data_IF_331878091779
#
_entry.id   IF_331878091779
#
_cell.length_a   1.000
_cell.length_b   1.000
_cell.length_c   1.000
_cell.angle_alpha   90.00
_cell.angle_beta   90.00
_cell.angle_gamma   90.00
#
_symmetry.space_group_name_H-M   'P 1'
#
loop_
_entity.id
_entity.type
_entity.pdbx_description
1 polymer ?
#
# COMPACT_ATOMS: atom_id res chain seq x y z
N UNK A 1 2.11 -28.42 6.43
CA UNK A 1 2.13 -29.20 4.90
C UNK A 1 1.23 -30.18 4.33
N UNK A 2 1.10 -29.86 3.51
CA UNK A 2 -0.47 -31.70 2.60
C UNK A 2 1.16 -31.77 1.42
N UNK A 3 1.74 -33.17 1.60
CA UNK A 3 2.59 -33.43 0.79
C UNK A 3 3.38 -32.83 0.69
N UNK A 4 4.00 -32.38 -0.45
CA UNK A 4 4.92 -31.90 -0.97
C UNK A 4 4.07 -29.90 -1.06
N UNK A 5 3.08 -29.74 -0.46
CA UNK A 5 2.52 -28.07 -0.69
C UNK A 5 3.30 -27.40 0.74
N UNK A 6 4.06 -26.28 0.48
CA UNK A 6 4.37 -25.92 2.15
C UNK A 6 3.09 -24.86 1.99
N UNK A 7 2.46 -24.19 3.07
CA UNK A 7 1.67 -23.16 2.97
C UNK A 7 2.34 -22.53 4.34
N UNK A 8 2.49 -20.79 3.78
CA UNK A 8 3.30 -20.15 5.29
C UNK A 8 1.91 -19.15 5.37
N UNK A 9 1.45 -19.07 6.35
CA UNK A 9 0.10 -18.20 6.70
C UNK A 9 0.78 -17.08 7.49
N UNK A 10 1.19 -15.74 7.49
CA UNK A 10 1.47 -15.06 8.47
C UNK A 10 0.94 -13.69 8.98
N UNK A 11 0.60 -13.11 10.03
CA UNK A 11 -0.17 -12.15 10.32
C UNK A 11 0.32 -11.36 11.52
N UNK A 12 0.36 -10.41 11.65
CA UNK A 12 0.92 -9.41 12.98
C UNK A 12 0.12 -7.97 13.23
N UNK A 13 0.38 -7.23 13.89
CA UNK A 13 -0.69 -6.18 14.44
C UNK A 13 0.39 -4.86 14.74
N UNK A 14 0.55 -4.02 14.49
CA UNK A 14 1.38 -2.78 15.07
C UNK A 14 0.11 -1.73 15.38
N UNK A 15 0.96 -1.30 16.64
CA UNK A 15 0.17 0.07 17.17
C UNK A 15 0.51 0.30 18.78
N UNK A 16 -0.05 1.29 18.80
CA UNK A 16 0.42 2.52 20.19
C UNK A 16 -0.17 1.51 21.42
N UNK A 17 -1.45 1.68 21.39
CA UNK A 17 -1.65 0.77 22.73
C UNK A 17 -2.05 -0.33 22.42
N UNK A 18 -2.98 -1.31 23.26
CA UNK A 18 -2.96 -2.54 23.59
C UNK A 18 -3.72 -3.84 22.35
N UNK A 19 -2.50 -4.75 22.02
CA UNK A 19 -3.11 -5.22 20.89
C UNK A 19 -4.05 -6.50 21.17
N UNK A 20 -4.73 -6.76 20.26
CA UNK A 20 -5.64 -7.76 20.34
C UNK A 20 -4.97 -8.92 19.17
N UNK A 21 -5.33 -9.92 19.98
CA UNK A 21 -4.31 -11.20 19.69
C UNK A 21 -5.29 -12.27 19.10
N UNK A 22 -7.11 -11.65 19.70
CA UNK A 22 -7.99 -12.51 18.62
C UNK A 22 -8.27 -12.51 17.32
N UNK A 23 -7.69 -10.86 17.22
CA UNK A 23 -8.00 -10.26 16.13
C UNK A 23 -6.70 -11.10 14.70
N UNK A 24 -6.03 -10.80 15.30
CA UNK A 24 -5.06 -11.15 14.61
C UNK A 24 -4.94 -12.67 14.39
N UNK A 25 -5.58 -14.13 15.49
CA UNK A 25 -5.85 -15.12 15.40
C UNK A 25 -6.90 -15.97 14.44
N UNK A 26 -7.88 -14.80 14.81
CA UNK A 26 -9.22 -14.84 13.33
C UNK A 26 -8.42 -14.32 11.95
N UNK A 27 -8.04 -13.61 12.23
CA UNK A 27 -7.71 -13.46 10.10
C UNK A 27 -6.94 -14.67 9.75
N UNK A 28 -5.75 -15.08 10.33
CA UNK A 28 -5.17 -16.28 10.21
C UNK A 28 -6.32 -17.21 9.93
N UNK A 29 -6.70 -17.91 10.53
CA UNK A 29 -7.94 -18.72 10.69
C UNK A 29 -8.66 -18.99 9.31
N UNK A 30 -9.10 -17.23 9.16
CA UNK A 30 -10.39 -17.20 8.13
C UNK A 30 -9.13 -17.44 6.90
N UNK A 31 -8.02 -17.08 6.93
CA UNK A 31 -7.23 -17.70 5.69
C UNK A 31 -7.01 -18.99 5.41
N UNK A 32 -6.45 -19.85 6.50
CA UNK A 32 -6.31 -21.11 6.64
C UNK A 32 -8.01 -21.64 5.86
N UNK A 33 -8.65 -20.85 6.30
CA UNK A 33 -10.22 -21.95 6.12
C UNK A 33 -10.10 -21.48 4.10
N UNK A 34 -9.91 -20.14 4.07
CA UNK A 34 -9.67 -19.85 2.55
C UNK A 34 -8.35 -20.86 1.65
N UNK A 35 -7.66 -21.25 2.36
CA UNK A 35 -6.45 -22.16 1.62
C UNK A 35 -6.67 -23.72 1.59
N UNK A 36 -8.03 -23.70 2.35
CA UNK A 36 -8.31 -25.40 2.22
C UNK A 36 -8.02 -25.92 0.93
N UNK A 37 -8.36 -25.39 -0.29
CA UNK A 37 -8.19 -26.36 -1.71
C UNK A 37 -7.33 -25.30 -2.56
N UNK A 38 -6.42 -25.64 -3.02
CA UNK A 38 -5.53 -25.64 -4.56
C UNK A 38 -6.33 -25.01 -5.53
N UNK A 39 -6.98 -23.76 -6.31
CA UNK A 39 -7.66 -23.74 -7.74
C UNK A 39 -6.85 -23.01 -8.80
N UNK A 40 -7.12 -22.88 -9.71
CA UNK A 40 -6.27 -22.81 -10.91
C UNK A 40 -6.91 -20.59 -10.70
N UNK A 41 -5.26 -20.46 -10.80
CA UNK A 41 -6.10 -18.67 -11.13
C UNK A 41 -6.30 -18.38 -12.52
N UNK A 42 -7.41 -17.14 -12.39
CA UNK A 42 -7.68 -16.94 -13.37
C UNK A 42 -6.50 -16.16 -14.27
N UNK A 43 -7.24 -15.84 -15.69
CA UNK A 43 -5.71 -15.63 -16.49
C UNK A 43 -5.68 -14.40 -16.94
N UNK A 44 -4.77 -13.52 -17.80
CA UNK A 44 -5.36 -12.37 -18.22
C UNK A 44 -5.36 -10.67 -17.27
N UNK A 45 -6.11 -10.00 -17.21
CA UNK A 45 -6.86 -8.79 -17.19
C UNK A 45 -7.72 -9.29 -16.01
N UNK A 46 -7.43 -8.99 -14.44
CA UNK A 46 -8.91 -8.88 -13.66
C UNK A 46 -8.88 -8.31 -12.26
N UNK A 47 -9.84 -8.29 -12.18
CA UNK A 47 -9.45 -7.24 -10.63
C UNK A 47 -8.59 -7.81 -9.31
N UNK A 48 -7.37 -7.19 -9.11
CA UNK A 48 -6.98 -7.82 -8.04
C UNK A 48 -7.21 -6.82 -6.74
N UNK A 49 -7.95 -7.52 -5.12
CA UNK A 49 -7.75 -6.91 -4.72
C UNK A 49 -6.38 -7.07 -3.33
N UNK A 50 -5.72 -6.31 -3.31
CA UNK A 50 -4.80 -6.31 -2.47
C UNK A 50 -5.11 -6.13 -1.21
N UNK A 51 -5.00 -6.96 -0.09
CA UNK A 51 -5.51 -6.70 1.43
C UNK A 51 -4.54 -5.42 1.96
N UNK A 52 -4.56 -5.14 3.37
CA UNK A 52 -4.13 -4.09 3.98
C UNK A 52 -2.72 -4.04 3.92
N UNK A 53 -2.50 -5.79 4.59
CA UNK A 53 -0.59 -5.92 4.39
C UNK A 53 -0.01 -5.75 3.17
N UNK A 54 -0.93 -6.12 1.91
CA UNK A 54 -0.34 -6.48 0.52
C UNK A 54 -0.08 -4.84 0.10
N UNK A 55 -1.13 -4.11 0.23
CA UNK A 55 -1.47 -2.50 -0.48
C UNK A 55 -0.20 -1.80 -0.48
N UNK A 56 0.94 -1.90 0.81
CA UNK A 56 2.09 -1.28 0.92
C UNK A 56 2.91 -1.47 -0.03
N UNK A 57 2.87 -2.26 -1.18
CA UNK A 57 3.44 -2.35 -2.49
C UNK A 57 2.98 -0.80 -3.73
N UNK A 58 1.67 -0.68 -3.17
CA UNK A 58 0.95 0.21 -4.07
C UNK A 58 1.73 1.78 -3.25
N UNK A 59 1.50 2.14 -1.93
CA UNK A 59 1.67 3.22 -1.36
C UNK A 59 3.33 3.67 -1.24
N UNK A 60 4.23 2.72 -1.32
CA UNK A 60 5.75 2.80 -1.52
C UNK A 60 6.00 4.11 -2.51
N UNK A 61 5.57 3.38 -3.66
CA UNK A 61 5.90 4.09 -5.29
C UNK A 61 5.10 5.62 -4.86
N UNK A 62 4.24 5.55 -3.99
CA UNK A 62 3.06 7.12 -4.10
C UNK A 62 3.91 7.56 -3.04
N UNK A 63 4.48 7.07 -1.89
CA UNK A 63 5.71 7.90 -0.65
C UNK A 63 6.85 8.47 -2.08
N UNK A 64 7.72 7.68 -2.08
CA UNK A 64 8.40 7.78 -3.41
C UNK A 64 8.11 8.81 -3.92
N UNK A 65 7.05 9.05 -5.19
CA UNK A 65 6.73 10.35 -5.78
C UNK A 65 6.43 11.40 -4.97
N UNK A 66 5.86 11.93 -3.87
CA UNK A 66 5.56 12.90 -2.61
C UNK A 66 7.45 12.91 -2.32
N UNK A 67 8.32 12.94 -2.87
CA UNK A 67 9.54 13.27 -1.87
C UNK A 67 10.22 13.96 -2.79
N UNK A 68 10.36 15.03 -2.06
CA UNK A 68 10.62 16.58 -2.46
C UNK A 68 12.22 16.63 -3.50
N UNK A 69 12.81 16.26 -2.44
CA UNK A 69 14.29 15.26 -3.24
C UNK A 69 14.06 14.40 -4.25
N UNK A 70 13.24 13.05 -4.65
CA UNK A 70 13.05 13.06 -6.19
C UNK A 70 12.17 13.81 -6.74
N UNK A 71 11.77 14.81 -6.20
CA UNK A 71 11.36 16.63 -7.08
C UNK A 71 12.30 16.97 -7.70
N UNK A 72 13.31 17.76 -6.90
CA UNK A 72 14.76 18.09 -7.31
C UNK A 72 15.38 17.42 -8.19
N UNK A 73 15.37 16.52 -8.20
CA UNK A 73 16.35 15.23 -9.19
C UNK A 73 15.68 14.78 -10.41
N UNK A 74 14.43 15.33 -10.34
CA UNK A 74 13.61 15.24 -11.59
C UNK A 74 12.97 14.18 -12.10
N UNK A 75 13.49 13.04 -10.71
CA UNK A 75 12.95 11.45 -10.82
C UNK A 75 11.54 11.13 -10.38
N UNK A 76 10.58 12.18 -9.69
CA UNK A 76 9.18 11.88 -9.38
C UNK A 76 8.15 12.29 -10.90
N UNK A 77 6.85 11.52 -11.01
CA UNK A 77 6.79 11.79 -12.29
C UNK A 77 5.36 13.11 -11.88
N UNK A 78 5.65 13.01 -11.29
CA UNK A 78 4.28 14.42 -10.53
C UNK A 78 5.58 15.52 -9.99
N UNK A 79 6.80 16.15 -10.56
CA UNK A 79 7.42 17.08 -10.29
C UNK A 79 6.54 18.37 -10.89
N UNK A 80 5.44 18.55 -11.65
CA UNK A 80 5.44 19.47 -12.17
C UNK A 80 3.98 19.28 -12.09
N UNK A 81 3.35 18.78 -11.42
CA UNK A 81 1.89 18.46 -11.16
C UNK A 81 1.08 18.80 -10.07
N UNK A 82 1.58 19.48 -9.28
CA UNK A 82 0.82 20.32 -8.20
C UNK A 82 -0.19 21.10 -8.37
N UNK A 83 -1.14 20.92 -7.59
CA UNK A 83 -2.76 21.13 -7.98
C UNK A 83 -3.78 20.02 -9.12
N UNK A 84 -2.83 19.11 -9.74
CA UNK A 84 -3.55 18.85 -10.57
C UNK A 84 -3.90 17.27 -10.56
N UNK A 85 -4.54 16.68 -10.75
CA UNK A 85 -5.09 15.51 -10.48
C UNK A 85 -4.47 14.28 -10.74
N UNK A 86 -3.60 13.43 -9.82
CA UNK A 86 -2.83 12.53 -10.31
C UNK A 86 -2.78 11.10 -10.04
N UNK A 87 -4.30 11.04 -9.74
CA UNK A 87 -4.99 9.38 -8.99
C UNK A 87 -6.27 9.55 -8.85
N UNK A 88 -6.80 8.31 -8.35
CA UNK A 88 -8.66 8.75 -8.51
C UNK A 88 -8.92 9.50 -7.19
N UNK A 89 -9.87 9.99 -7.82
CA UNK A 89 -10.99 10.91 -6.62
C UNK A 89 -11.23 10.46 -5.24
N UNK A 90 -11.18 9.57 -5.33
CA UNK A 90 -11.52 8.16 -4.04
C UNK A 90 -10.16 8.75 -3.08
N UNK A 91 -9.06 8.67 -3.78
CA UNK A 91 -7.47 8.41 -2.94
C UNK A 91 -7.35 10.29 -2.14
N UNK A 92 -7.42 9.72 -1.09
CA UNK A 92 -6.97 11.12 0.10
C UNK A 92 -5.91 10.73 1.20
N UNK A 93 -4.47 11.36 0.77
CA UNK A 93 -2.97 10.74 1.63
C UNK A 93 -2.57 11.26 2.81
N UNK A 94 -2.60 11.52 3.92
CA UNK A 94 -2.27 12.37 4.96
C UNK A 94 -0.80 11.72 5.47
N UNK A 95 -0.25 12.83 6.43
CA UNK A 95 0.20 12.20 7.25
C UNK A 95 -0.08 13.04 8.77
N UNK A 96 -0.31 11.82 9.92
CA UNK A 96 -0.66 12.38 11.19
C UNK A 96 0.44 11.69 12.16
N UNK A 97 1.38 13.05 12.80
CA UNK A 97 2.39 13.00 13.22
C UNK A 97 2.45 12.24 14.67
N UNK A 98 1.14 12.64 15.07
CA UNK A 98 0.23 11.88 16.47
C UNK A 98 -0.06 10.74 16.57
N UNK A 99 -0.74 10.27 15.74
CA UNK A 99 -1.29 8.88 14.89
C UNK A 99 -0.58 7.91 14.43
N UNK A 100 -0.93 6.74 14.75
CA UNK A 100 -0.24 5.37 14.72
C UNK A 100 0.98 4.91 15.54
N UNK A 101 2.00 4.16 15.55
CA UNK A 101 2.53 3.68 16.04
C UNK A 101 3.87 4.48 16.17
N UNK A 102 4.30 5.11 15.10
CA UNK A 102 5.56 5.81 15.15
C UNK A 102 5.37 7.49 15.38
N UNK A 103 5.09 7.88 16.37
CA UNK A 103 4.70 9.00 16.84
C UNK A 103 5.57 9.95 17.03
N UNK A 104 5.72 10.73 16.16
CA UNK A 104 7.40 11.91 16.35
C UNK A 104 7.18 13.47 16.59
N UNK A 105 6.92 14.17 17.22
CA UNK A 105 6.63 15.17 17.43
C UNK A 105 7.66 16.63 16.51
N UNK A 106 8.56 16.02 16.71
CA UNK A 106 9.95 16.57 15.76
C UNK A 106 10.62 15.63 14.80
N UNK A 107 10.88 16.23 14.12
CA UNK A 107 11.97 15.55 13.02
C UNK A 107 13.35 16.24 13.53
N UNK A 108 14.17 14.79 12.90
CA UNK A 108 15.85 15.49 13.57
C UNK A 108 16.28 16.77 13.13
N UNK A 109 15.68 17.23 12.30
CA UNK A 109 16.31 18.91 12.28
C UNK A 109 15.54 19.91 13.34
N UNK A 110 14.87 19.16 13.98
CA UNK A 110 14.29 19.80 15.23
C UNK A 110 13.00 20.81 15.19
N UNK A 111 12.09 20.38 13.91
CA UNK A 111 10.84 21.18 13.14
C UNK A 111 9.89 19.99 13.66
N UNK A 112 8.93 21.10 13.92
CA UNK A 112 7.40 20.60 14.80
C UNK A 112 7.38 19.20 13.13
N UNK A 113 6.94 18.06 13.54
CA UNK A 113 5.68 17.62 13.10
C UNK A 113 4.55 17.82 12.80
N UNK A 114 3.88 18.07 11.70
CA UNK A 114 2.19 18.47 11.35
C UNK A 114 1.39 17.84 10.59
N UNK A 115 0.29 17.61 11.05
CA UNK A 115 -0.90 16.99 10.04
C UNK A 115 -0.92 17.63 8.67
N UNK A 116 -0.30 16.84 7.72
CA UNK A 116 -0.42 17.38 6.20
C UNK A 116 -1.23 16.48 5.17
N UNK A 117 -1.98 17.12 4.21
CA UNK A 117 -2.77 16.13 3.79
C UNK A 117 -1.58 16.95 1.93
N UNK A 118 -1.21 15.67 1.26
CA UNK A 118 -0.32 15.42 0.51
C UNK A 118 -0.92 15.24 -1.20
N UNK A 119 -2.03 14.22 -0.97
CA UNK A 119 -3.23 14.36 -1.82
C UNK A 119 -4.33 14.33 -1.56
N UNK A 120 -5.27 15.07 -2.27
CA UNK A 120 -6.78 15.52 -1.28
C UNK A 120 -7.72 15.11 -2.48
N UNK A 121 -8.45 14.17 -2.86
CA UNK A 121 -9.60 13.51 -3.77
C UNK A 121 -8.41 13.99 -5.09
N UNK A 122 -7.82 12.73 -4.69
CA UNK A 122 -6.64 12.39 -6.43
C UNK A 122 -5.91 13.77 -6.51
N UNK A 123 -6.27 14.89 -6.11
CA UNK A 123 -5.45 16.04 -6.36
C UNK A 123 -4.35 16.49 -5.59
N UNK A 124 -3.01 16.17 -6.30
CA UNK A 124 -1.59 16.30 -5.48
C UNK A 124 -1.69 17.99 -4.67
N UNK A 125 -1.11 18.19 -3.22
CA UNK A 125 -1.37 19.14 -3.02
C UNK A 125 -0.26 19.71 -2.48
N UNK A 126 1.10 19.14 -2.44
CA UNK A 126 2.42 19.24 -2.13
C UNK A 126 3.39 18.07 -1.77
N UNK A 127 4.44 18.40 -1.79
CA UNK A 127 5.37 17.06 -1.42
C UNK A 127 5.96 17.17 0.23
N UNK A 128 6.48 16.35 0.29
CA UNK A 128 7.13 16.85 1.89
C UNK A 128 8.98 16.54 1.40
N UNK A 129 9.12 17.53 2.60
CA UNK A 129 10.68 18.48 2.32
C UNK A 129 11.45 17.98 3.49
N UNK A 130 12.30 18.24 3.58
CA UNK A 130 13.48 18.55 5.07
C UNK A 130 13.71 20.01 4.57
N UNK A 131 14.66 20.40 5.12
CA UNK A 131 14.82 21.97 6.00
C UNK A 131 15.46 22.53 4.05
N UNK A 132 16.52 21.39 3.64
CA UNK A 132 17.46 21.93 2.52
C UNK A 132 16.29 21.98 1.22
N UNK A 133 15.38 20.98 0.94
CA UNK A 133 14.61 20.36 -0.12
C UNK A 133 13.25 21.04 -0.41
N UNK A 134 12.98 21.32 0.88
CA UNK A 134 12.34 22.71 0.92
C UNK A 134 12.73 24.04 0.63
N UNK A 135 13.54 24.68 0.94
CA UNK A 135 14.04 25.71 0.62
C UNK A 135 14.69 25.67 -0.63
N UNK A 136 15.31 24.81 -1.31
CA UNK A 136 15.37 24.68 -2.97
C UNK A 136 14.40 24.92 -3.58
N UNK A 137 13.25 24.01 -3.43
CA UNK A 137 11.85 23.83 -3.83
C UNK A 137 11.21 25.48 -3.85
N UNK A 138 11.78 25.73 -2.96
CA UNK A 138 10.81 26.94 -2.62
C UNK A 138 9.60 27.09 -1.28
N UNK A 139 9.20 25.68 -1.12
CA UNK A 139 8.04 25.20 -0.67
C UNK A 139 8.05 25.18 1.19
N UNK A 140 9.70 25.61 1.73
CA UNK A 140 9.72 25.48 2.71
C UNK A 140 9.65 24.22 3.60
N UNK A 141 9.59 23.73 4.55
CA UNK A 141 9.94 22.44 5.12
C UNK A 141 8.92 22.31 5.60
N UNK A 142 8.14 20.69 5.44
CA UNK A 142 7.54 20.16 6.01
C UNK A 142 7.41 19.16 7.65
N UNK A 143 8.82 19.22 7.82
CA UNK A 143 9.02 18.83 9.10
C UNK A 143 9.17 17.24 8.96
N UNK A 144 9.89 16.67 7.86
CA UNK A 144 10.50 15.37 7.11
C UNK A 144 11.81 15.18 7.16
N UNK A 145 12.49 16.07 7.75
CA UNK A 145 13.57 15.84 7.97
C UNK A 145 14.06 14.59 8.97
N UNK A 146 14.93 13.71 8.57
CA UNK A 146 15.10 12.32 9.55
C UNK A 146 16.34 11.71 8.78
N UNK A 147 17.26 11.16 9.86
CA UNK A 147 18.34 10.48 9.47
C UNK A 147 18.21 8.90 9.17
N UNK A 148 18.74 8.67 7.88
CA UNK A 148 18.76 7.17 8.03
C UNK A 148 19.59 6.32 9.27
N UNK A 149 20.07 7.05 9.37
CA UNK A 149 21.41 6.09 10.61
C UNK A 149 22.24 7.77 11.22
N UNK A 150 22.77 7.34 12.27
CA UNK A 150 23.24 8.40 13.02
C UNK A 150 24.28 9.40 12.79
N UNK A 151 24.96 8.55 11.67
CA UNK A 151 26.23 9.18 10.82
C UNK A 151 25.90 10.22 9.61
N UNK A 152 24.11 9.95 8.92
CA UNK A 152 23.96 10.73 7.69
C UNK A 152 23.20 12.05 8.62
N UNK A 153 23.26 12.75 6.98
CA UNK A 153 22.37 13.78 7.26
C UNK A 153 21.04 13.89 7.24
N UNK A 154 20.09 14.28 7.77
CA UNK A 154 18.47 14.52 7.33
C UNK A 154 18.24 14.53 6.28
N UNK A 155 16.88 13.69 5.57
CA UNK A 155 16.67 13.45 4.47
C UNK A 155 15.07 13.91 4.17
N UNK A 156 14.68 13.83 3.17
CA UNK A 156 12.72 13.51 3.45
C UNK A 156 12.27 12.19 3.85
N UNK A 157 11.85 11.65 5.04
CA UNK A 157 11.14 10.67 5.15
C UNK A 157 9.67 10.79 5.53
N UNK A 158 8.98 10.06 5.39
CA UNK A 158 7.71 10.12 5.74
C UNK A 158 7.01 9.33 6.43
N UNK A 159 7.09 9.79 7.95
CA UNK A 159 6.36 8.95 8.93
C UNK A 159 4.73 8.53 8.68
N UNK A 160 4.15 7.89 9.57
CA UNK A 160 2.68 7.69 9.74
C UNK A 160 1.58 8.63 8.61
N UNK A 161 2.27 7.47 7.30
CA UNK A 161 1.49 7.56 5.92
C UNK A 161 0.59 7.11 6.18
N UNK A 162 -0.50 8.00 5.78
CA UNK A 162 -2.14 7.41 6.29
C UNK A 162 -2.61 8.02 4.69
N UNK A 163 -3.17 6.45 4.20
CA UNK A 163 -4.41 5.99 3.83
C UNK A 163 -5.70 6.18 3.80
N UNK A 164 -6.32 7.32 3.64
CA UNK A 164 -7.87 7.45 4.18
C UNK A 164 -8.74 5.95 3.61
N UNK A 165 -9.60 5.48 4.62
CA UNK A 165 -10.35 4.28 4.46
C UNK A 165 -11.25 4.84 3.76
N UNK A 166 -12.22 3.82 2.40
CA UNK A 166 -13.31 3.61 2.34
C UNK A 166 -14.53 3.59 3.44
N UNK A 167 -15.68 2.67 3.14
CA UNK A 167 -16.63 2.76 3.31
C UNK A 167 -17.01 0.90 3.44
N UNK A 168 -16.48 0.09 2.52
CA UNK A 168 -16.76 -1.15 2.79
C UNK A 168 -15.77 -2.12 3.25
N UNK A 169 -16.29 -2.76 3.77
CA UNK A 169 -15.83 -4.35 4.48
C UNK A 169 -14.93 -5.01 3.55
N UNK A 170 -14.15 -5.89 4.12
CA UNK A 170 -13.65 -6.65 3.12
C UNK A 170 -14.55 -7.82 2.64
N UNK A 171 -15.92 -8.24 3.14
CA UNK A 171 -16.94 -9.23 2.91
C UNK A 171 -17.48 -8.60 1.90
N UNK A 172 -18.03 -7.12 1.69
CA UNK A 172 -19.03 -6.70 0.94
C UNK A 172 -17.86 -6.56 -0.37
N UNK A 173 -16.59 -5.85 -0.29
CA UNK A 173 -15.76 -6.01 -1.23
C UNK A 173 -15.88 -7.02 -2.15
N UNK A 174 -15.26 -7.86 -1.60
CA UNK A 174 -15.57 -9.49 -2.25
C UNK A 174 -16.38 -9.86 -2.80
N UNK A 175 -17.69 -9.52 -2.29
CA UNK A 175 -19.07 -9.59 -2.85
C UNK A 175 -19.32 -8.85 -4.12
N UNK A 176 -18.35 -7.91 -4.40
CA UNK A 176 -18.59 -7.14 -5.63
C UNK A 176 -18.06 -7.79 -6.83
N UNK A 177 -16.93 -8.72 -6.85
CA UNK A 177 -15.82 -9.95 -7.84
C UNK A 177 -16.63 -10.44 -8.30
N UNK A 178 -16.65 -10.89 -9.61
CA UNK A 178 -16.97 -11.98 -10.48
C UNK A 178 -16.27 -13.31 -10.22
N UNK A 179 -14.80 -12.86 -10.84
CA UNK A 179 -13.12 -13.16 -11.11
C UNK A 179 -12.09 -12.23 -10.79
N UNK A 180 -11.48 -12.38 -9.86
CA UNK A 180 -10.64 -11.68 -9.16
C UNK A 180 -9.50 -12.84 -8.50
N UNK A 181 -8.43 -12.06 -7.79
CA UNK A 181 -7.37 -12.84 -6.64
C UNK A 181 -7.61 -11.59 -5.60
N UNK A 182 -7.84 -11.80 -4.89
CA UNK A 182 -7.03 -11.50 -3.70
C UNK A 182 -5.37 -11.74 -3.54
N UNK A 183 -4.59 -10.73 -3.37
CA UNK A 183 -3.42 -10.73 -2.95
C UNK A 183 -3.07 -10.12 -1.10
N UNK A 184 -2.47 -11.43 -0.51
CA UNK A 184 -2.20 -10.98 1.11
C UNK A 184 -0.80 -11.03 0.99
N UNK A 185 -0.25 -12.07 0.62
CA UNK A 185 1.58 -12.20 0.94
C UNK A 185 2.04 -12.43 -0.23
N UNK A 186 2.70 -11.47 -0.65
CA UNK A 186 3.86 -10.98 -1.83
C UNK A 186 5.71 -11.76 -1.46
N UNK A 187 5.85 -12.77 -1.94
CA UNK A 187 7.24 -13.34 -2.23
C UNK A 187 8.10 -12.06 -3.26
N UNK A 188 8.92 -11.85 -2.73
CA UNK A 188 10.44 -10.26 -3.50
C UNK A 188 8.94 -9.67 -4.71
N UNK A 189 10.10 -8.65 -5.07
CA UNK A 189 9.49 -8.03 -6.02
C UNK A 189 9.02 -6.33 -5.41
N UNK A 190 8.74 -5.64 -6.02
CA UNK A 190 8.77 -4.30 -5.51
C UNK A 190 8.57 -3.04 -6.86
N UNK A 191 7.62 -1.73 -6.43
CA UNK A 191 7.64 -1.37 -7.58
C UNK A 191 8.41 0.09 -7.00
N UNK A 192 9.30 0.50 -7.77
CA UNK A 192 10.34 1.50 -7.88
C UNK A 192 9.14 2.84 -8.10
N UNK A 193 9.93 4.16 -8.26
CA UNK A 193 9.21 5.69 -8.53
C UNK A 193 8.82 5.41 -10.37
N UNK A 194 9.17 4.43 -11.13
CA UNK A 194 8.53 4.65 -12.16
C UNK A 194 6.98 3.60 -12.27
N UNK A 195 6.73 3.45 -11.01
CA UNK A 195 5.82 2.38 -10.52
C UNK A 195 5.38 1.25 -11.39
N UNK A 196 5.91 0.56 -12.44
CA UNK A 196 5.69 -0.57 -12.73
C UNK A 196 6.98 -1.55 -11.49
N UNK A 197 5.98 -2.94 -11.63
CA UNK A 197 6.25 -3.75 -10.84
C UNK A 197 6.08 -5.36 -11.40
N UNK A 198 6.38 -5.95 -11.05
CA UNK A 198 6.10 -7.71 -11.21
C UNK A 198 6.39 -8.29 -9.60
N UNK A 199 5.49 -9.36 -9.28
CA UNK A 199 5.27 -9.84 -7.93
C UNK A 199 4.81 -11.50 -7.93
N UNK A 200 5.64 -12.24 -7.19
CA UNK A 200 5.25 -13.21 -7.19
C UNK A 200 3.88 -13.64 -5.75
N UNK A 201 3.03 -13.86 -6.03
CA UNK A 201 1.76 -14.29 -4.83
C UNK A 201 2.59 -14.91 -4.44
N UNK A 202 2.87 -14.86 -2.70
CA UNK A 202 3.25 -16.18 -2.02
C UNK A 202 2.00 -16.79 -1.59
N UNK A 203 0.55 -15.80 -1.30
CA UNK A 203 -0.58 -15.84 -0.42
C UNK A 203 -1.44 -15.22 -0.80
N UNK A 204 -2.84 -16.15 -1.73
CA UNK A 204 -3.27 -15.58 -2.57
C UNK A 204 -4.57 -16.15 -2.87
N UNK A 205 -5.30 -15.99 -3.13
CA UNK A 205 -7.20 -16.45 -3.60
C UNK A 205 -7.82 -16.09 -4.56
N UNK A 206 -8.57 -17.38 -5.07
CA UNK A 206 -9.14 -16.85 -6.56
C UNK A 206 -10.75 -16.48 -5.42
N UNK A 207 -11.45 -15.36 -5.98
CA UNK A 207 -12.84 -15.00 -6.28
C UNK A 207 -13.53 -15.33 -6.96
N UNK A 208 -14.71 -16.00 -6.81
CA UNK A 208 -15.83 -16.29 -8.09
C UNK A 208 -16.92 -16.19 -7.91
N UNK A 209 -17.85 -15.18 -8.22
CA UNK A 209 -18.94 -14.75 -7.96
C UNK A 209 -19.57 -14.13 -6.59
N UNK A 210 -17.99 -13.45 -6.17
CA UNK A 210 -18.56 -12.63 -4.37
C UNK A 210 -17.83 -14.06 -3.35
N UNK A 211 -17.25 -15.32 -3.92
CA UNK A 211 -16.82 -16.21 -2.63
C UNK A 211 -15.64 -16.41 -3.19
N UNK A 212 -14.86 -16.35 -2.07
CA UNK A 212 -13.66 -17.15 -2.24
C UNK A 212 -13.32 -18.55 -2.09
N UNK A 213 -13.16 -18.89 -3.36
CA UNK A 213 -12.72 -20.47 -4.01
C UNK A 213 -11.75 -21.29 -3.76
N UNK A 214 -11.18 -20.59 -3.09
CA UNK A 214 -9.72 -21.36 -2.89
C UNK A 214 -8.28 -20.87 -2.68
N UNK A 215 -6.94 -20.81 -2.71
CA UNK A 215 -5.64 -20.69 -2.95
C UNK A 215 -4.97 -20.36 -4.85
N UNK A 216 -5.11 -19.97 -4.22
CA UNK A 216 -4.05 -20.00 -6.15
C UNK A 216 -2.57 -19.74 -5.79
N UNK A 217 -1.89 -20.63 -6.42
CA UNK A 217 -0.28 -20.67 -6.50
C UNK A 217 0.65 -20.42 -7.79
N UNK A 218 1.80 -20.48 -7.36
CA UNK A 218 2.65 -19.88 -8.45
C UNK A 218 2.05 -19.06 -9.72
N UNK A 219 0.99 -17.66 -9.05
CA UNK A 219 0.62 -16.73 -9.90
C UNK A 219 1.84 -15.45 -9.99
N UNK A 220 1.61 -14.96 -10.80
CA UNK A 220 2.46 -13.62 -10.60
C UNK A 220 1.40 -11.95 -11.22
N UNK A 221 2.04 -11.12 -10.46
CA UNK A 221 0.72 -9.97 -10.88
C UNK A 221 1.78 -8.53 -11.51
N UNK A 222 1.53 -7.87 -12.03
CA UNK A 222 2.33 -7.11 -12.80
C UNK A 222 1.40 -6.05 -13.68
N UNK A 223 1.97 -5.17 -13.22
CA UNK A 223 1.34 -3.79 -13.91
C UNK A 223 2.55 -2.53 -13.53
N UNK A 224 1.50 -1.55 -13.64
CA UNK A 224 1.94 0.23 -12.93
C UNK A 224 1.13 0.14 -12.07
N UNK A 225 1.72 0.59 -10.86
CA UNK A 225 1.05 1.13 -9.59
C UNK A 225 0.02 2.43 -10.12
N UNK A 226 0.52 3.54 -10.75
CA UNK A 226 -0.13 4.77 -11.48
C UNK A 226 -0.91 4.17 -11.60
N UNK A 227 -0.89 3.50 -12.74
CA UNK A 227 -2.05 3.18 -13.72
C UNK A 227 -3.47 2.23 -13.12
N UNK A 228 -3.00 2.08 -12.29
CA UNK A 228 -3.58 1.04 -11.42
C UNK A 228 -4.44 1.45 -10.37
N UNK A 229 -4.04 2.59 -10.05
CA UNK A 229 -4.36 3.16 -8.48
C UNK A 229 -5.47 5.02 -9.08
N UNK A 230 -5.16 4.92 -10.43
CA UNK A 230 -6.14 5.27 -11.26
C UNK A 230 -7.82 5.18 -12.19
N UNK A 231 -7.53 3.56 -11.87
CA UNK A 231 -8.01 2.42 -12.25
C UNK A 231 -8.82 2.08 -10.76
N UNK A 232 -8.70 2.26 -9.47
CA UNK A 232 -9.42 2.45 -8.44
C UNK A 232 -10.75 1.88 -8.51
N UNK A 233 -11.70 0.45 -8.07
CA UNK A 233 -12.59 -0.09 -8.08
C UNK A 233 -13.09 0.60 -6.85
N UNK A 234 -12.26 0.25 -5.22
CA UNK A 234 -12.65 1.03 -4.09
C UNK A 234 -11.49 0.87 -3.40
N UNK A 235 -11.76 1.24 -1.74
CA UNK A 235 -10.56 1.58 -0.80
C UNK A 235 -11.87 0.62 0.33
N UNK A 236 -11.01 -0.52 0.83
CA UNK A 236 -12.07 -0.73 2.21
C UNK A 236 -11.82 -0.35 3.69
N UNK A 237 -12.75 -0.41 4.69
CA UNK A 237 -12.68 0.62 6.03
C UNK A 237 -12.01 -0.33 6.87
N UNK A 238 -11.04 -1.41 6.41
CA UNK A 238 -10.40 -2.27 7.08
C UNK A 238 -9.11 -1.71 7.72
N UNK A 239 -8.74 -0.49 7.98
CA UNK A 239 -7.56 -0.25 7.37
C UNK A 239 -6.83 -0.41 9.01
N UNK A 240 -5.16 -0.53 8.80
CA UNK A 240 -4.57 -0.87 9.27
C UNK A 240 -2.86 -0.76 9.29
N UNK A 241 -1.97 -0.40 10.31
CA UNK A 241 -0.85 -0.09 10.15
C UNK A 241 -0.28 -1.25 9.87
N UNK A 242 0.61 -0.86 8.52
CA UNK A 242 1.78 -1.95 8.38
C UNK A 242 2.63 -1.44 8.07
N UNK A 243 4.02 -1.01 9.40
CA UNK A 243 5.12 -0.22 9.34
C UNK A 243 4.74 0.94 9.75
N UNK A 244 4.90 1.99 8.88
CA UNK A 244 4.51 3.29 9.19
C UNK A 244 3.32 3.77 8.08
N UNK A 245 3.00 3.18 7.52
CA UNK A 245 1.90 3.29 6.47
C UNK A 245 0.15 2.69 7.11
N UNK A 246 -0.39 3.75 7.08
CA UNK A 246 -1.93 2.92 7.50
C UNK A 246 -2.52 2.50 6.28
N UNK A 247 -3.01 1.82 5.81
CA UNK A 247 -3.87 1.50 4.91
C UNK A 247 -5.11 0.51 4.80
N UNK A 248 -6.11 0.81 4.50
CA UNK A 248 -7.53 -0.27 4.06
C UNK A 248 -7.16 -1.17 3.03
N UNK A 249 -7.68 -2.10 2.77
CA UNK A 249 -7.42 -3.33 1.71
C UNK A 249 -8.09 -2.07 0.49
N UNK A 250 -7.22 -2.66 -0.88
CA UNK A 250 -7.42 -1.72 -1.95
C UNK A 250 -7.65 -2.95 -3.19
N UNK A 251 -9.05 -2.43 -4.14
CA UNK A 251 -9.31 -2.97 -5.05
C UNK A 251 -8.55 -2.54 -6.10
N UNK A 252 -8.10 -2.96 -7.47
CA UNK A 252 -7.97 -2.29 -8.56
C UNK A 252 -8.11 -3.04 -9.80
N UNK A 253 -8.31 -2.71 -10.69
CA UNK A 253 -7.79 -3.00 -12.40
C UNK A 253 -6.91 -2.98 -13.26
N UNK A 254 -7.19 -3.45 -14.12
CA UNK A 254 -5.35 -3.29 -15.17
C UNK A 254 -4.90 -4.02 -15.11
N UNK A 255 -4.43 -4.67 -14.18
CA UNK A 255 -3.30 -5.62 -13.70
C UNK A 255 -3.42 -6.96 -14.28
N UNK A 256 -2.06 -7.51 -14.71
CA UNK A 256 -2.24 -8.83 -15.35
C UNK A 256 -1.87 -9.89 -14.31
N UNK A 257 -2.47 -10.96 -14.82
CA UNK A 257 -1.77 -12.12 -14.07
C UNK A 257 -1.38 -13.36 -14.85
N UNK A 258 -0.58 -13.81 -14.39
CA UNK A 258 0.50 -14.97 -15.32
C UNK A 258 0.52 -16.07 -13.89
N UNK A 259 0.07 -16.99 -14.91
CA UNK A 259 0.49 -18.60 -13.67
C UNK A 259 1.40 -19.71 -14.88
N UNK A 260 1.95 -20.17 -13.61
CA UNK A 260 2.35 -21.23 -14.45
C UNK A 260 1.48 -22.80 -13.87
N UNK A 261 1.09 -23.71 -15.20
CA UNK A 261 0.23 -24.86 -15.04
C UNK A 261 1.63 -25.47 -14.86
N UNK A 262 1.69 -26.00 -13.83
CA UNK A 262 2.40 -27.89 -13.94
C UNK A 262 1.15 -28.87 -14.27
#
# INVERSE_FOLDING_TARGET
VRGDDLLNISDGQIQRNSLDPRKVANRILQRLDWAQKNVIPPRGRVPILFTAKAADLLWGTFSAALNGKQVLEGASPWSDRLGEVVTNEHITISQEPEEGPFSCPFDDEGTPARSIVFIQNGILQLFYTDRTTGRLLGSGTTGNGFRPDLGSYPTPELFNFIVQPGERSLKESTTMLDDAIIVDQILGGGAGISGDFSINVELGYRVRKGEVVGRVKNTMVAGNVYTALKQLVALGNDGEWNGSCYTPHVIVEGLSTISRID
#
